data_IF_174518581237
#
_entry.id   IF_174518581237
#
_cell.length_a   1.000
_cell.length_b   1.000
_cell.length_c   1.000
_cell.angle_alpha   90.00
_cell.angle_beta   90.00
_cell.angle_gamma   90.00
#
_symmetry.space_group_name_H-M   'P 1'
#
loop_
_entity.id
_entity.type
_entity.pdbx_description
1 polymer ?
#
# COMPACT_ATOMS: atom_id res chain seq x y z
N UNK A 1 -11.60 14.85 -8.64
CA UNK A 1 -10.87 13.72 -8.65
C UNK A 1 -11.73 12.89 -7.86
N UNK A 2 -11.78 11.28 -8.06
CA UNK A 2 -12.80 10.19 -7.47
C UNK A 2 -12.02 10.32 -6.28
N UNK A 3 -12.84 10.06 -5.02
CA UNK A 3 -12.22 10.00 -3.67
C UNK A 3 -10.70 9.14 -3.35
N UNK A 4 -11.07 7.89 -4.10
CA UNK A 4 -9.70 6.80 -3.91
C UNK A 4 -8.78 7.02 -4.73
N UNK A 5 -8.39 8.12 -5.53
CA UNK A 5 -7.86 8.48 -6.46
C UNK A 5 -7.13 10.20 -5.68
N UNK A 6 -8.07 10.69 -4.73
CA UNK A 6 -7.73 11.99 -4.12
C UNK A 6 -6.76 11.03 -3.04
N UNK A 7 -7.40 10.54 -1.74
CA UNK A 7 -6.60 9.11 -1.37
C UNK A 7 -4.99 8.90 -1.15
N UNK A 8 -5.32 8.18 -2.33
CA UNK A 8 -3.67 7.87 -2.92
C UNK A 8 -2.44 9.25 -3.30
N UNK A 9 -2.87 10.12 -4.25
CA UNK A 9 -2.48 11.01 -3.97
C UNK A 9 -1.75 11.91 -2.62
N UNK A 10 -2.84 12.19 -1.90
CA UNK A 10 -2.75 12.69 -0.35
C UNK A 10 -1.89 11.80 0.43
N UNK A 11 -1.75 10.41 0.41
CA UNK A 11 -1.58 9.62 1.17
C UNK A 11 0.29 9.40 1.19
N UNK A 12 0.80 9.32 -0.77
CA UNK A 12 1.82 9.30 -1.16
C UNK A 12 2.82 10.34 -0.98
N UNK A 13 2.19 11.50 -0.67
CA UNK A 13 3.04 12.63 -0.43
C UNK A 13 2.49 13.00 0.64
N UNK A 14 2.23 12.58 1.53
CA UNK A 14 2.62 12.44 3.54
C UNK A 14 3.47 11.95 3.44
N UNK A 15 3.38 10.29 3.01
CA UNK A 15 4.52 9.54 3.10
C UNK A 15 5.81 9.83 2.76
N UNK A 16 5.97 10.74 1.22
CA UNK A 16 7.31 11.17 0.82
C UNK A 16 7.75 11.88 1.39
N UNK A 17 6.97 13.09 2.60
CA UNK A 17 7.93 13.75 2.70
C UNK A 17 8.22 13.24 4.59
N UNK A 18 7.73 12.50 5.03
CA UNK A 18 7.46 12.01 6.13
C UNK A 18 9.00 10.82 5.99
N UNK A 19 9.31 10.84 4.61
CA UNK A 19 10.53 9.47 4.60
C UNK A 19 11.53 9.73 4.33
N UNK A 20 11.71 11.82 3.31
CA UNK A 20 12.44 12.46 2.52
C UNK A 20 12.65 11.51 1.40
N UNK A 21 11.74 11.10 0.73
CA UNK A 21 12.07 10.34 -0.58
C UNK A 21 10.91 11.55 -1.58
N UNK A 22 11.46 11.41 -3.11
CA UNK A 22 11.07 12.24 -3.60
C UNK A 22 9.53 11.67 -4.21
N UNK A 23 8.83 12.54 -4.07
CA UNK A 23 7.08 12.54 -4.06
C UNK A 23 7.12 11.60 -5.60
N UNK A 24 7.40 12.06 -6.14
CA UNK A 24 7.41 11.46 -7.66
C UNK A 24 7.23 9.87 -7.88
N UNK A 25 8.30 9.70 -7.07
CA UNK A 25 8.74 7.63 -7.15
C UNK A 25 7.35 7.00 -5.88
N UNK A 26 7.13 7.89 -4.98
CA UNK A 26 5.75 6.82 -4.61
C UNK A 26 4.62 7.32 -5.14
N UNK A 27 4.41 8.29 -5.52
CA UNK A 27 3.14 8.20 -6.83
C UNK A 27 2.93 6.80 -7.89
N UNK A 28 4.40 7.06 -8.13
CA UNK A 28 4.61 6.31 -9.49
C UNK A 28 4.31 4.79 -9.10
N UNK A 29 5.27 4.58 -8.00
CA UNK A 29 4.58 3.23 -7.18
C UNK A 29 3.28 2.92 -7.09
N UNK A 30 2.85 3.41 -6.32
CA UNK A 30 1.28 3.45 -6.12
C UNK A 30 0.48 3.73 -7.52
N UNK A 31 0.46 4.11 -8.35
CA UNK A 31 0.02 4.02 -9.80
C UNK A 31 0.38 2.77 -10.66
N UNK A 32 1.54 2.25 -10.64
CA UNK A 32 1.75 1.42 -10.95
C UNK A 32 0.93 0.15 -10.50
N UNK A 33 1.09 -0.29 -9.32
CA UNK A 33 -0.01 -0.92 -8.28
C UNK A 33 -1.10 -1.08 -8.73
N UNK A 34 -1.50 0.24 -9.04
CA UNK A 34 -3.04 0.71 -9.37
C UNK A 34 -3.77 -0.59 -8.09
N UNK A 35 -3.18 -0.66 -7.14
CA UNK A 35 -4.53 -1.26 -5.81
C UNK A 35 -5.03 -0.03 -5.30
N UNK A 36 -6.02 -0.71 -4.66
CA UNK A 36 -7.36 0.05 -3.58
C UNK A 36 -7.33 -1.01 -2.33
N UNK A 37 -8.26 0.33 -1.39
CA UNK A 37 -8.50 -0.58 -0.04
C UNK A 37 -9.61 -2.02 -0.24
N UNK A 38 -9.12 -2.83 0.70
CA UNK A 38 -9.93 -4.02 0.32
C UNK A 38 -9.13 -5.10 -0.50
N UNK A 39 -8.05 -4.64 -1.86
CA UNK A 39 -8.33 -5.75 -3.15
C UNK A 39 -6.80 -6.73 -2.51
N UNK A 40 -7.21 -7.79 -2.78
CA UNK A 40 -6.45 -8.74 -3.17
C UNK A 40 -6.43 -9.41 -4.22
N UNK A 41 -5.32 -9.53 -5.06
CA UNK A 41 -4.94 -10.07 -5.96
C UNK A 41 -4.30 -11.45 -5.49
N UNK A 42 -4.47 -12.56 -6.17
CA UNK A 42 -4.21 -13.97 -5.93
C UNK A 42 -3.51 -14.40 -6.90
N UNK A 43 -2.36 -14.75 -6.62
CA UNK A 43 -0.80 -15.34 -7.71
C UNK A 43 -0.99 -16.68 -7.74
N UNK A 44 -0.53 -17.30 -8.52
CA UNK A 44 -0.18 -18.92 -8.88
C UNK A 44 0.67 -19.76 -7.71
N UNK A 45 1.35 -19.12 -6.99
CA UNK A 45 2.42 -19.45 -5.78
C UNK A 45 1.78 -19.56 -4.63
N UNK A 46 0.32 -18.84 -4.56
CA UNK A 46 -0.93 -19.07 -3.19
C UNK A 46 -0.34 -18.05 -2.40
N UNK A 47 0.21 -16.75 -2.79
CA UNK A 47 0.39 -15.58 -2.36
C UNK A 47 -0.38 -14.62 -2.91
N UNK A 48 -1.29 -13.41 -1.96
CA UNK A 48 -1.92 -12.93 -2.33
C UNK A 48 -0.96 -11.30 -2.08
N UNK A 49 -1.35 -10.03 -3.27
CA UNK A 49 -1.34 -8.88 -3.10
C UNK A 49 -2.36 -8.30 -2.97
N UNK A 50 -1.93 -6.88 -1.69
CA UNK A 50 -2.90 -6.89 -1.20
C UNK A 50 -2.95 -5.08 -0.84
N UNK A 51 -4.08 -4.53 -0.92
CA UNK A 51 -4.42 -2.82 -0.70
C UNK A 51 -3.98 -2.36 -1.76
N UNK A 52 -3.67 -0.72 -1.43
CA UNK A 52 -3.29 0.40 -2.34
C UNK A 52 -1.76 -0.08 -3.13
N UNK A 53 -0.99 -0.48 -2.31
CA UNK A 53 0.29 -0.45 -2.02
C UNK A 53 0.89 -2.44 -2.96
N UNK A 54 -0.52 -2.94 -2.80
CA UNK A 54 -0.01 -4.62 -3.40
C UNK A 54 0.59 -5.17 -2.50
N UNK A 55 1.10 -4.96 -0.76
CA UNK A 55 1.41 -5.52 0.05
C UNK A 55 1.59 -6.92 -0.49
N UNK A 56 2.86 -7.88 -0.94
CA UNK A 56 2.50 -9.42 -1.00
C UNK A 56 2.52 -10.07 0.48
N UNK A 57 1.53 -10.74 0.93
CA UNK A 57 1.57 -12.00 2.00
C UNK A 57 2.79 -12.65 2.38
N UNK A 58 3.30 -13.29 1.99
CA UNK A 58 4.61 -13.88 2.40
C UNK A 58 5.82 -12.74 2.55
N UNK A 59 5.55 -11.25 2.04
CA UNK A 59 6.55 -10.00 3.06
C UNK A 59 5.50 -9.60 4.37
N UNK A 60 4.29 -9.67 4.64
CA UNK A 60 3.41 -9.07 5.56
C UNK A 60 3.54 -10.45 6.45
N UNK A 61 4.09 -11.75 6.52
CA UNK A 61 4.51 -12.92 7.22
C UNK A 61 5.45 -12.53 7.74
N UNK A 62 6.53 -11.90 7.54
CA UNK A 62 7.51 -11.43 8.40
C UNK A 62 7.92 -10.40 9.17
N UNK A 63 7.16 -9.46 8.84
CA UNK A 63 6.02 -8.14 9.35
C UNK A 63 5.61 -8.39 10.69
N UNK A 64 4.95 -9.63 10.72
CA UNK A 64 3.79 -10.18 11.97
C UNK A 64 4.61 -9.61 13.28
N UNK A 65 5.66 -10.30 13.05
CA UNK A 65 6.39 -9.64 14.68
C UNK A 65 6.89 -9.04 15.15
N UNK A 66 6.19 -7.40 14.03
CA UNK A 66 6.24 -5.95 14.40
C UNK A 66 4.60 -5.54 14.77
N UNK A 67 3.87 -6.81 15.02
CA UNK A 67 2.42 -6.67 15.09
C UNK A 67 1.77 -5.91 13.55
N UNK A 68 2.20 -5.91 12.51
CA UNK A 68 1.63 -5.58 11.31
C UNK A 68 1.06 -6.95 10.68
N UNK A 69 -0.45 -6.59 9.80
CA UNK A 69 -0.96 -7.72 9.24
C UNK A 69 -1.52 -7.13 8.52
N UNK A 70 -2.11 -7.90 7.08
CA UNK A 70 -2.68 -7.91 6.02
C UNK A 70 -4.28 -7.41 5.90
N UNK A 71 -4.49 -7.28 7.22
CA UNK A 71 -5.80 -6.43 7.48
C UNK A 71 -5.14 -4.48 7.49
N UNK A 72 -4.05 -4.66 8.26
CA UNK A 72 -3.79 -3.00 8.23
C UNK A 72 -3.41 -2.44 6.55
N UNK A 73 -2.72 -3.29 6.19
CA UNK A 73 -2.28 -2.40 4.42
C UNK A 73 -3.48 -2.87 3.88
N UNK A 74 -4.68 -4.13 3.93
CA UNK A 74 -5.77 -3.74 3.01
C UNK A 74 -7.21 -2.61 3.32
N UNK A 75 -7.01 -2.15 4.69
CA UNK A 75 -7.47 -0.72 4.85
C UNK A 75 -7.57 0.96 3.81
N UNK A 76 -8.55 1.47 4.03
CA UNK A 76 -8.11 2.30 3.23
C UNK A 76 -7.68 3.39 4.28
N UNK A 77 -7.41 4.54 3.65
CA UNK A 77 -6.08 5.35 4.36
C UNK A 77 -4.81 5.49 4.44
N UNK A 78 -3.88 6.02 5.03
CA UNK A 78 -2.59 6.47 4.93
C UNK A 78 -1.64 5.54 5.43
N UNK A 79 -2.44 4.17 6.20
CA UNK A 79 -1.30 3.28 6.67
C UNK A 79 -0.19 2.83 5.82
N UNK A 80 -0.80 2.16 4.26
CA UNK A 80 -0.52 1.35 3.38
C UNK A 80 0.70 2.16 2.67
N UNK A 81 0.80 3.74 2.82
CA UNK A 81 1.97 4.37 2.82
C UNK A 81 2.68 4.47 3.55
N UNK A 82 2.74 4.23 4.88
CA UNK A 82 3.31 5.48 6.30
C UNK A 82 3.82 4.15 6.60
N UNK A 83 3.85 3.13 5.91
CA UNK A 83 4.53 1.70 7.00
C UNK A 83 6.36 1.74 6.50
#
# INVERSE_FOLDING_TARGET
MPPLEQERVVCSISAAAKYEVPANIVLAVAEKESGKPGQWVKHSNGTHDVGFMQFNTAYLRDLKKYGITAEHVAASGCYPFDL
#
